data_IF_434395133853
#
_entry.id   IF_434395133853
#
_cell.length_a   1.000
_cell.length_b   1.000
_cell.length_c   1.000
_cell.angle_alpha   90.00
_cell.angle_beta   90.00
_cell.angle_gamma   90.00
#
_symmetry.space_group_name_H-M   'P 1'
#
loop_
_entity.id
_entity.type
_entity.pdbx_description
1 polymer ?
#
# COMPACT_ATOMS: atom_id res chain seq x y z
N UNK A 1 13.40 8.89 24.35
CA UNK A 1 14.14 8.30 22.55
C UNK A 1 13.64 6.84 23.05
N UNK A 2 13.68 6.05 22.20
CA UNK A 2 13.61 4.41 22.42
C UNK A 2 14.27 4.02 22.00
N UNK A 3 14.98 2.58 23.15
CA UNK A 3 15.39 2.12 22.97
C UNK A 3 15.50 0.82 22.32
N UNK A 4 15.40 0.46 21.09
CA UNK A 4 15.39 -1.18 20.55
C UNK A 4 16.43 -1.87 21.11
N UNK A 5 16.52 -3.15 21.39
CA UNK A 5 17.68 -4.17 21.37
C UNK A 5 18.01 -4.72 20.54
N UNK A 6 19.08 -5.02 20.46
CA UNK A 6 20.04 -5.34 19.19
C UNK A 6 19.32 -6.45 18.04
N UNK A 7 18.49 -7.40 18.93
CA UNK A 7 17.88 -7.86 17.99
C UNK A 7 16.87 -7.45 16.96
N UNK A 8 16.21 -6.19 17.70
CA UNK A 8 14.80 -5.75 17.24
C UNK A 8 15.57 -4.98 16.31
N UNK A 9 16.71 -4.27 16.20
CA UNK A 9 17.43 -3.61 15.51
C UNK A 9 17.97 -4.09 14.36
N UNK A 10 18.25 -5.04 14.16
CA UNK A 10 18.64 -5.93 13.52
C UNK A 10 17.56 -6.35 12.41
N UNK A 11 16.03 -6.75 12.91
CA UNK A 11 15.03 -7.02 12.05
C UNK A 11 14.45 -5.36 11.53
N UNK A 12 14.64 -4.46 11.54
CA UNK A 12 14.23 -3.01 11.45
C UNK A 12 15.09 -2.49 10.28
N UNK A 13 16.48 -3.21 10.10
CA UNK A 13 17.41 -3.18 9.38
C UNK A 13 17.33 -3.68 8.15
N UNK A 14 16.28 -5.08 8.35
CA UNK A 14 16.08 -6.20 7.66
C UNK A 14 15.36 -6.15 6.92
N UNK A 15 14.28 -4.88 6.75
CA UNK A 15 13.07 -4.54 6.31
C UNK A 15 13.23 -4.42 4.41
N UNK A 16 12.78 -4.74 4.01
CA UNK A 16 12.36 -4.53 2.30
C UNK A 16 10.80 -4.15 2.22
N UNK A 17 10.82 -2.96 1.03
CA UNK A 17 9.63 -2.59 0.17
C UNK A 17 10.12 -3.19 -1.10
N UNK A 18 9.21 -4.26 -1.80
CA UNK A 18 9.13 -4.21 -3.27
C UNK A 18 7.98 -3.66 -4.23
N UNK A 19 8.22 -2.83 -5.04
CA UNK A 19 7.50 -1.79 -5.14
C UNK A 19 6.17 -2.86 -5.79
N UNK A 20 4.75 -2.77 -5.88
CA UNK A 20 3.69 -3.59 -6.44
C UNK A 20 3.71 -5.14 -5.92
N UNK A 21 4.53 -5.20 -4.87
CA UNK A 21 4.12 -6.64 -4.66
C UNK A 21 3.57 -7.02 -2.97
N UNK A 22 4.84 -6.08 -2.29
CA UNK A 22 4.28 -6.05 -0.90
C UNK A 22 5.80 -5.41 0.20
N UNK A 23 4.92 -4.65 1.17
CA UNK A 23 6.08 -4.14 1.95
C UNK A 23 6.32 -4.70 3.57
N UNK A 24 7.63 -4.87 3.59
CA UNK A 24 7.33 -5.53 4.94
C UNK A 24 7.48 -4.21 5.77
N UNK A 25 6.98 -5.38 7.43
CA UNK A 25 6.41 -4.03 8.51
C UNK A 25 7.04 -5.06 9.92
N UNK A 26 7.64 -4.43 10.46
CA UNK A 26 7.89 -5.05 12.02
C UNK A 26 6.66 -4.63 12.91
N UNK A 27 6.13 -5.84 13.45
CA UNK A 27 4.97 -5.88 14.07
C UNK A 27 5.52 -6.29 15.97
N UNK A 28 5.89 -5.10 16.56
CA UNK A 28 6.07 -5.64 17.81
C UNK A 28 4.83 -5.67 19.23
N UNK A 29 4.47 -6.76 19.75
CA UNK A 29 3.31 -6.82 20.30
C UNK A 29 4.13 -7.57 22.16
N UNK A 30 3.23 -7.65 23.51
CA UNK A 30 3.70 -8.39 24.06
C UNK A 30 4.18 -9.96 23.92
N UNK A 31 3.69 -10.16 23.10
CA UNK A 31 4.15 -11.72 23.04
C UNK A 31 4.92 -12.18 22.01
N UNK A 32 5.71 -10.94 21.32
CA UNK A 32 6.87 -10.75 20.49
C UNK A 32 6.45 -10.01 19.70
N UNK A 33 8.21 -9.99 19.13
CA UNK A 33 8.39 -9.05 17.53
C UNK A 33 8.50 -10.26 16.36
N UNK A 34 7.88 -9.80 15.21
CA UNK A 34 7.99 -10.37 13.59
C UNK A 34 8.15 -9.29 13.12
N UNK A 35 8.82 -9.70 11.75
CA UNK A 35 8.95 -9.36 10.38
C UNK A 35 7.32 -9.89 9.70
N UNK A 36 6.64 -9.03 8.90
CA UNK A 36 5.50 -9.50 8.47
C UNK A 36 5.28 -8.80 7.33
N UNK A 37 5.02 -9.79 5.97
CA UNK A 37 4.64 -8.71 4.71
C UNK A 37 3.17 -8.67 4.78
N UNK A 38 3.05 -7.06 4.48
CA UNK A 38 1.92 -6.53 4.11
C UNK A 38 1.41 -6.41 2.78
N UNK A 39 0.20 -7.25 1.98
CA UNK A 39 0.40 -7.51 0.73
C UNK A 39 -1.03 -6.89 0.61
N UNK A 40 -1.71 -5.27 0.75
CA UNK A 40 -3.31 -4.75 0.74
C UNK A 40 -3.39 -5.39 -1.14
N UNK A 41 -4.98 -5.19 -1.17
CA UNK A 41 -5.68 -5.33 -2.17
C UNK A 41 -5.35 -4.29 -3.25
N UNK A 42 -5.49 -4.49 -4.60
CA UNK A 42 -5.31 -3.66 -5.29
C UNK A 42 -6.36 -2.22 -5.08
N UNK A 43 -7.84 -2.67 -5.08
CA UNK A 43 -8.54 -1.50 -4.56
C UNK A 43 -8.20 -0.45 -3.58
N UNK A 44 -7.79 -1.26 -2.27
CA UNK A 44 -7.10 -0.48 -1.15
C UNK A 44 -6.22 0.48 -1.32
N UNK A 45 -5.06 -0.32 -2.25
CA UNK A 45 -3.99 0.49 -2.14
C UNK A 45 -4.74 1.95 -3.32
N UNK A 46 -5.09 1.62 -4.10
CA UNK A 46 -5.22 2.72 -5.29
C UNK A 46 -6.34 3.90 -4.34
N UNK A 47 -6.93 3.43 -3.23
CA UNK A 47 -8.05 4.30 -2.47
C UNK A 47 -6.97 5.26 -1.79
N UNK A 48 -6.13 4.49 -0.93
CA UNK A 48 -5.28 5.37 -0.47
C UNK A 48 -3.94 5.57 -0.96
N UNK A 49 -4.19 6.09 -2.49
CA UNK A 49 -2.80 6.32 -3.18
C UNK A 49 -2.69 7.59 -2.80
N UNK A 50 -1.28 8.09 -3.14
CA UNK A 50 -1.13 9.68 -2.76
C UNK A 50 -0.15 9.54 -4.39
N UNK A 51 -0.11 8.80 -5.09
CA UNK A 51 1.17 9.11 -6.41
C UNK A 51 -0.14 10.52 -7.43
N UNK A 52 0.75 11.32 -7.62
CA UNK A 52 0.21 12.46 -8.39
C UNK A 52 -0.46 12.04 -9.37
N UNK A 53 0.12 10.91 -10.15
CA UNK A 53 -0.64 10.51 -11.54
C UNK A 53 -1.91 9.62 -11.02
N UNK A 54 -1.91 8.97 -9.99
CA UNK A 54 -3.37 8.04 -9.72
C UNK A 54 -4.16 9.13 -9.44
N UNK A 55 -4.23 10.17 -8.59
CA UNK A 55 -4.74 11.43 -8.19
C UNK A 55 -5.49 12.01 -9.94
N UNK A 56 -4.78 12.35 -10.51
CA UNK A 56 -4.88 13.01 -12.07
C UNK A 56 -5.86 12.26 -13.15
N UNK A 57 -5.38 11.09 -12.91
CA UNK A 57 -6.77 10.45 -13.33
C UNK A 57 -7.29 10.01 -13.00
N UNK A 58 -7.80 9.70 -11.34
CA UNK A 58 -9.09 9.94 -10.91
C UNK A 58 -10.06 10.91 -10.99
N UNK A 59 -9.05 12.69 -10.57
CA UNK A 59 -9.71 13.64 -11.23
C UNK A 59 -10.30 13.95 -12.57
N UNK A 60 -9.54 13.09 -13.73
CA UNK A 60 -10.28 13.21 -15.05
C UNK A 60 -11.03 12.72 -15.27
N UNK A 61 -11.24 11.52 -14.52
CA UNK A 61 -12.62 10.46 -14.74
C UNK A 61 -13.54 11.48 -13.98
N UNK A 62 -13.56 11.95 -12.61
CA UNK A 62 -14.64 12.55 -12.13
C UNK A 62 -15.28 13.35 -13.04
N UNK A 63 -14.35 14.31 -13.76
CA UNK A 63 -14.86 15.58 -14.05
C UNK A 63 -15.59 15.11 -15.63
N UNK A 64 -15.28 13.79 -16.05
CA UNK A 64 -16.17 13.14 -17.01
C UNK A 64 -17.14 12.66 -16.91
N UNK A 65 -17.95 12.93 -14.92
CA UNK A 65 -19.34 12.43 -14.57
C UNK A 65 -19.02 10.99 -13.54
N UNK A 66 -18.06 10.80 -14.00
CA UNK A 66 -18.02 9.27 -12.86
C UNK A 66 -18.22 9.47 -11.72
N UNK A 67 -18.55 8.35 -10.96
CA UNK A 67 -18.65 8.01 -9.50
C UNK A 67 -17.24 7.94 -9.28
N UNK A 68 -16.87 7.77 -8.13
CA UNK A 68 -15.31 7.53 -7.24
C UNK A 68 -15.37 5.99 -7.73
N UNK A 69 -16.47 5.51 -7.14
CA UNK A 69 -16.23 3.28 -7.07
C UNK A 69 -16.16 3.17 -8.66
N UNK A 70 -16.84 4.14 -9.90
CA UNK A 70 -16.64 3.83 -11.37
C UNK A 70 -15.32 4.09 -11.63
N UNK A 71 -14.64 5.61 -11.58
CA UNK A 71 -13.66 5.73 -11.43
C UNK A 71 -12.46 4.79 -11.35
N UNK A 72 -12.40 4.01 -9.73
CA UNK A 72 -11.44 3.18 -9.46
C UNK A 72 -11.47 2.03 -10.04
N UNK A 73 -12.68 1.24 -10.46
CA UNK A 73 -13.00 0.25 -11.12
C UNK A 73 -12.62 0.17 -12.26
N UNK A 74 -12.33 1.41 -13.14
CA UNK A 74 -11.68 1.66 -14.47
C UNK A 74 -10.47 1.93 -14.48
N UNK A 75 -9.72 2.59 -13.23
CA UNK A 75 -7.75 2.76 -13.46
C UNK A 75 -7.66 1.12 -12.81
N UNK A 76 -8.35 0.17 -12.45
CA UNK A 76 -8.37 -1.01 -11.69
C UNK A 76 -7.93 -2.07 -13.20
N UNK A 77 -9.49 -1.90 -13.77
CA UNK A 77 -9.17 -2.71 -15.02
C UNK A 77 -8.03 -2.24 -16.04
N UNK A 78 -7.29 -0.82 -15.95
CA UNK A 78 -6.68 -0.72 -17.13
C UNK A 78 -5.53 -1.06 -16.75
N UNK A 79 -5.26 -1.45 -15.10
CA UNK A 79 -3.86 -1.48 -14.78
C UNK A 79 -3.91 -3.81 -14.95
N UNK A 80 -5.47 -3.96 -15.50
CA UNK A 80 -5.05 -5.64 -15.29
C UNK A 80 -5.78 -5.98 -13.69
N UNK A 81 -5.97 -5.22 -13.30
CA UNK A 81 -6.56 -5.63 -11.72
C UNK A 81 -7.47 -6.09 -11.42
N UNK A 82 -8.52 -5.89 -12.02
CA UNK A 82 -9.86 -6.17 -12.12
C UNK A 82 -10.16 -6.78 -13.38
N UNK A 83 -10.66 -8.01 -12.74
CA UNK A 83 -11.57 -9.23 -14.14
C UNK A 83 -12.85 -9.00 -14.25
#
# INVERSE_FOLDING_TARGET
MVNFSPAVKRMLLSLRTERGRFSEMLIASPNGDSVVRHIPDPFSLLMASTNATDFNECESLLNQGYSTMEALTIMLQRRGQLV
#
